data_IF_261953309599
#
_entry.id   IF_261953309599
#
_cell.length_a   1.000
_cell.length_b   1.000
_cell.length_c   1.000
_cell.angle_alpha   90.00
_cell.angle_beta   90.00
_cell.angle_gamma   90.00
#
_symmetry.space_group_name_H-M   'P 1'
#
loop_
_entity.id
_entity.type
_entity.pdbx_description
1 polymer ?
#
# COMPACT_ATOMS: atom_id res chain seq x y z
N UNK A 1 9.46 1.19 8.85
CA UNK A 1 8.66 0.78 9.75
C UNK A 1 7.85 -0.81 8.98
N UNK A 2 7.73 -0.60 7.54
CA UNK A 2 7.00 -1.28 6.64
C UNK A 2 7.86 -3.08 6.97
N UNK A 3 9.13 -2.88 7.00
CA UNK A 3 10.06 -4.00 7.20
C UNK A 3 9.56 -4.82 8.36
N UNK A 4 9.25 -3.74 9.43
CA UNK A 4 9.63 -3.95 10.80
C UNK A 4 7.74 -4.61 11.23
N UNK A 5 6.74 -4.16 10.20
CA UNK A 5 5.15 -4.40 10.66
C UNK A 5 5.07 -6.12 10.12
N UNK A 6 5.85 -5.85 8.88
CA UNK A 6 5.68 -7.18 7.91
C UNK A 6 6.59 -8.66 8.55
N UNK A 7 7.31 -8.59 8.80
CA UNK A 7 8.08 -9.81 9.44
C UNK A 7 7.06 -10.88 10.72
N UNK A 8 6.84 -9.76 11.76
CA UNK A 8 5.92 -10.82 12.48
C UNK A 8 4.19 -10.95 12.52
N UNK A 9 3.84 -10.38 11.21
CA UNK A 9 2.40 -10.69 10.05
C UNK A 9 2.19 -12.19 10.42
N UNK A 10 0.77 -12.23 11.19
CA UNK A 10 0.14 -13.58 10.71
C UNK A 10 0.24 -14.48 9.61
N UNK A 11 0.58 -15.62 9.54
CA UNK A 11 0.21 -16.15 7.81
C UNK A 11 -0.53 -15.86 6.94
N UNK A 12 -2.18 -15.89 7.62
CA UNK A 12 -3.34 -15.06 7.30
C UNK A 12 -3.32 -13.29 6.34
N UNK A 13 -2.90 -12.70 7.36
CA UNK A 13 -2.81 -11.69 6.41
C UNK A 13 -1.72 -11.27 5.85
N UNK A 14 -0.94 -12.06 5.49
CA UNK A 14 0.42 -12.41 5.14
C UNK A 14 -0.26 -12.91 3.68
N UNK A 15 -1.08 -13.91 3.29
CA UNK A 15 -1.79 -14.99 1.93
C UNK A 15 -2.57 -13.61 1.90
N UNK A 16 -3.48 -12.82 2.31
CA UNK A 16 -4.81 -11.96 1.54
C UNK A 16 -3.88 -10.89 0.53
N UNK A 17 -2.46 -10.23 1.16
CA UNK A 17 -1.58 -9.21 0.68
C UNK A 17 -1.06 -9.94 -0.80
N UNK A 18 -0.43 -11.35 -0.03
CA UNK A 18 -0.09 -11.98 -1.64
C UNK A 18 -1.07 -12.36 -2.46
N UNK A 19 -2.04 -12.60 -2.31
CA UNK A 19 -2.95 -12.98 -3.28
C UNK A 19 -3.44 -11.52 -3.99
N UNK A 20 -3.19 -10.12 -3.40
CA UNK A 20 -3.20 -8.89 -3.89
C UNK A 20 -1.85 -8.49 -4.82
N UNK A 21 -0.99 -9.07 -4.45
CA UNK A 21 0.33 -9.54 -5.48
C UNK A 21 1.09 -9.38 -5.10
N UNK A 22 1.44 -8.66 -3.97
CA UNK A 22 2.47 -7.94 -3.46
C UNK A 22 3.11 -8.45 -2.55
N UNK A 23 2.83 -10.11 -2.59
CA UNK A 23 3.66 -11.17 -1.88
C UNK A 23 5.39 -11.06 -2.17
N UNK A 24 5.86 -10.99 -3.45
CA UNK A 24 6.84 -10.65 -4.28
C UNK A 24 8.27 -9.83 -3.64
N UNK A 25 7.17 -8.47 -3.83
CA UNK A 25 7.41 -6.81 -3.55
C UNK A 25 7.88 -7.43 -2.03
N UNK A 26 7.00 -7.93 -1.41
CA UNK A 26 7.42 -8.12 0.30
C UNK A 26 8.31 -8.83 0.79
N UNK A 27 8.99 -9.62 -0.30
CA UNK A 27 10.42 -10.74 -0.34
C UNK A 27 11.30 -10.15 -0.26
N UNK A 28 10.99 -9.21 -1.58
CA UNK A 28 11.73 -8.48 -2.46
C UNK A 28 12.63 -7.61 -1.39
N UNK A 29 11.74 -6.76 -0.69
CA UNK A 29 11.86 -5.69 -0.05
C UNK A 29 12.29 -5.88 1.53
N UNK A 30 12.35 -7.52 1.87
CA UNK A 30 12.71 -7.87 3.26
C UNK A 30 14.00 -8.27 2.69
N UNK A 31 14.51 -9.45 1.83
CA UNK A 31 15.55 -9.30 1.56
C UNK A 31 16.84 -8.85 1.52
N UNK A 32 16.68 -7.50 1.12
CA UNK A 32 17.50 -6.79 1.09
C UNK A 32 18.04 -6.53 2.56
N UNK A 33 19.11 -6.76 2.71
CA UNK A 33 19.62 -6.30 4.11
C UNK A 33 20.07 -4.65 3.10
N UNK A 34 19.44 -3.90 4.59
CA UNK A 34 19.77 -1.95 3.76
C UNK A 34 20.84 -1.96 3.40
N UNK A 35 21.57 -1.51 1.96
CA UNK A 35 21.96 -0.77 1.40
C UNK A 35 21.44 -0.27 0.72
N UNK A 36 20.82 1.26 0.99
CA UNK A 36 20.03 2.30 -0.13
C UNK A 36 18.26 2.05 -0.26
N UNK A 37 18.30 3.42 0.60
CA UNK A 37 16.81 3.99 -0.15
C UNK A 37 16.87 3.92 -2.16
N UNK A 38 17.72 3.69 -2.78
CA UNK A 38 18.10 3.78 -4.05
C UNK A 38 16.78 3.12 -5.16
N UNK A 39 16.98 1.47 -4.37
CA UNK A 39 15.97 0.61 -5.13
C UNK A 39 14.62 0.99 -4.72
N UNK A 40 13.91 1.67 -3.41
CA UNK A 40 12.78 1.94 -3.32
C UNK A 40 12.37 3.77 -4.02
N UNK A 41 13.79 4.34 -4.07
CA UNK A 41 13.15 5.88 -5.19
C UNK A 41 13.53 5.16 -6.42
N UNK A 42 13.85 4.50 -7.08
CA UNK A 42 13.99 4.07 -8.31
C UNK A 42 12.48 3.00 -8.55
N UNK A 43 11.76 2.97 -7.74
CA UNK A 43 10.70 1.73 -7.71
C UNK A 43 9.99 3.11 -7.84
N UNK A 44 9.48 3.99 -7.02
CA UNK A 44 8.51 5.27 -6.83
C UNK A 44 8.83 6.20 -8.17
N UNK A 45 10.36 6.33 -8.56
CA UNK A 45 10.92 7.38 -10.06
C UNK A 45 9.71 6.05 -11.20
N UNK A 46 10.25 5.37 -10.93
CA UNK A 46 9.56 4.16 -12.12
C UNK A 46 8.24 4.66 -12.42
N UNK A 47 7.13 4.28 -10.92
CA UNK A 47 5.71 4.79 -10.98
C UNK A 47 5.18 6.30 -11.64
N UNK A 48 6.10 7.08 -10.64
CA UNK A 48 6.00 8.67 -11.21
C UNK A 48 6.27 8.66 -12.89
N UNK A 49 7.69 8.02 -13.04
CA UNK A 49 7.53 8.33 -14.79
C UNK A 49 6.60 7.69 -15.53
N UNK A 50 5.72 6.32 -15.00
CA UNK A 50 5.20 5.53 -15.72
C UNK A 50 3.58 6.19 -16.58
N UNK A 51 3.66 6.68 -17.56
CA UNK A 51 2.57 7.07 -18.32
C UNK A 51 1.38 6.22 -18.66
N UNK A 52 0.29 6.16 -18.35
CA UNK A 52 -0.57 4.99 -18.48
C UNK A 52 -1.27 4.86 -19.85
N UNK A 53 -1.48 5.69 -20.48
CA UNK A 53 -1.62 6.65 -22.33
C UNK A 53 -1.09 5.54 -22.88
N UNK A 54 0.56 5.99 -22.66
CA UNK A 54 1.34 5.49 -23.41
C UNK A 54 2.49 4.28 -23.58
N UNK A 55 2.34 3.55 -22.11
CA UNK A 55 2.92 3.03 -21.57
C UNK A 55 4.30 2.97 -21.32
N UNK A 56 4.84 4.12 -21.55
CA UNK A 56 6.68 4.56 -21.57
C UNK A 56 6.70 4.65 -20.18
N UNK A 57 8.50 5.00 -19.87
CA UNK A 57 8.94 5.33 -18.19
C UNK A 57 9.71 6.21 -19.21
N UNK A 58 10.08 7.69 -18.96
CA UNK A 58 10.89 8.78 -19.37
C UNK A 58 11.97 8.93 -18.33
N UNK A 59 12.82 8.13 -18.55
CA UNK A 59 14.37 8.66 -17.99
C UNK A 59 15.17 9.36 -18.29
N UNK A 60 15.36 10.36 -17.79
CA UNK A 60 16.52 12.03 -18.29
C UNK A 60 17.46 11.17 -18.81
N UNK A 61 18.12 11.57 -19.84
CA UNK A 61 19.13 10.81 -20.18
C UNK A 61 18.80 9.57 -20.98
N UNK A 62 18.02 8.67 -21.05
CA UNK A 62 17.77 7.97 -22.08
C UNK A 62 16.44 7.65 -22.60
N UNK A 63 15.33 8.74 -22.66
CA UNK A 63 14.69 9.10 -23.51
C UNK A 63 13.29 8.36 -22.85
N UNK A 64 12.83 7.74 -23.78
CA UNK A 64 11.61 7.02 -23.78
C UNK A 64 12.11 5.69 -23.74
N UNK A 65 11.97 4.72 -22.55
CA UNK A 65 11.50 2.82 -23.07
C UNK A 65 10.39 2.90 -22.41
N UNK A 66 9.95 1.70 -23.69
CA UNK A 66 8.57 0.99 -23.46
C UNK A 66 8.66 -0.02 -22.37
N UNK A 67 7.60 -0.10 -21.33
CA UNK A 67 7.58 -0.86 -20.67
C UNK A 67 6.11 -1.87 -20.42
N UNK A 68 5.91 -2.47 -21.07
CA UNK A 68 4.30 -3.06 -20.76
C UNK A 68 4.00 -3.01 -19.49
N UNK A 69 2.65 -2.68 -19.31
CA UNK A 69 2.63 -3.21 -17.12
C UNK A 69 2.60 -4.58 -17.33
N UNK A 70 2.94 -5.44 -18.31
CA UNK A 70 3.46 -6.79 -18.07
C UNK A 70 4.83 -6.80 -17.44
N UNK A 71 5.77 -6.38 -18.43
CA UNK A 71 7.42 -6.23 -18.04
C UNK A 71 7.58 -5.61 -16.24
N UNK A 72 6.54 -4.59 -16.37
CA UNK A 72 6.49 -3.70 -14.88
C UNK A 72 6.51 -4.73 -13.77
N UNK A 73 5.14 -5.52 -13.86
CA UNK A 73 4.39 -6.73 -13.23
C UNK A 73 5.46 -7.38 -12.63
N UNK A 74 6.10 -8.01 -14.11
CA UNK A 74 7.35 -9.23 -13.74
C UNK A 74 8.48 -8.53 -12.83
N UNK A 75 8.98 -6.99 -13.36
CA UNK A 75 10.29 -6.35 -12.94
C UNK A 75 10.04 -6.43 -11.20
N UNK A 76 8.77 -5.73 -10.95
CA UNK A 76 8.20 -4.95 -9.37
C UNK A 76 7.59 -6.46 -8.69
N UNK A 77 7.24 -7.05 -8.96
CA UNK A 77 6.53 -8.43 -8.94
C UNK A 77 4.80 -7.43 -8.13
N UNK A 78 4.58 -6.15 -8.68
CA UNK A 78 3.40 -5.40 -8.58
C UNK A 78 2.75 -5.57 -9.73
N UNK A 79 1.37 -6.00 -9.80
CA UNK A 79 0.55 -5.88 -10.90
C UNK A 79 -0.21 -4.49 -11.23
N UNK A 80 0.36 -4.33 -12.61
CA UNK A 80 -0.72 -3.28 -12.91
C UNK A 80 -2.34 -3.51 -14.25
N UNK A 81 -3.00 -3.01 -12.99
CA UNK A 81 -4.36 -3.33 -14.16
C UNK A 81 -5.33 -2.78 -12.69
N UNK A 82 -6.71 -3.70 -13.52
CA UNK A 82 -8.08 -3.42 -12.80
C UNK A 82 -8.61 -2.26 -12.67
N UNK A 83 -9.68 -2.27 -11.50
CA UNK A 83 -10.59 -1.21 -10.97
C UNK A 83 -10.29 -0.42 -10.86
N UNK A 84 -10.74 0.97 -10.82
CA UNK A 84 -10.00 2.52 -10.29
C UNK A 84 -10.82 2.25 -8.96
N UNK A 85 -9.55 2.99 -8.17
CA UNK A 85 -9.68 2.98 -6.23
C UNK A 85 -10.47 3.88 -6.46
N UNK A 86 -11.78 3.76 -5.91
CA UNK A 86 -12.69 4.84 -5.41
C UNK A 86 -12.53 5.38 -3.89
N UNK A 87 -11.69 6.46 -3.85
CA UNK A 87 -12.24 7.21 -3.07
C UNK A 87 -13.32 7.64 -2.14
N UNK A 88 -13.19 7.41 -0.64
CA UNK A 88 -14.64 7.96 0.02
C UNK A 88 -14.37 9.21 0.79
N UNK A 89 -14.38 9.71 1.06
CA UNK A 89 -13.56 10.88 2.21
C UNK A 89 -15.19 10.90 3.35
N UNK A 90 -16.17 10.40 3.05
CA UNK A 90 -17.34 10.41 4.03
C UNK A 90 -17.43 9.17 4.96
N UNK A 91 -16.02 8.44 6.15
CA UNK A 91 -16.53 7.77 6.73
C UNK A 91 -16.99 8.02 7.89
N UNK A 92 -18.03 7.62 8.05
CA UNK A 92 -18.79 7.76 9.80
C UNK A 92 -18.07 7.60 10.87
N UNK A 93 -17.56 8.24 12.26
CA UNK A 93 -17.28 7.11 13.16
C UNK A 93 -17.53 5.69 13.43
N UNK A 94 -18.81 5.52 13.39
CA UNK A 94 -19.49 4.35 13.44
C UNK A 94 -18.83 2.86 12.34
N UNK A 95 -18.39 3.37 11.08
CA UNK A 95 -18.00 3.01 10.10
C UNK A 95 -16.86 2.71 10.08
N UNK A 96 -15.63 3.66 11.02
CA UNK A 96 -14.25 3.61 11.04
C UNK A 96 -13.72 2.60 12.34
N UNK A 97 -14.84 2.42 13.40
CA UNK A 97 -14.64 1.55 14.33
C UNK A 97 -14.76 0.26 14.14
N UNK A 98 -15.89 0.38 13.36
CA UNK A 98 -16.44 -1.43 12.49
C UNK A 98 -15.04 -1.87 11.47
N UNK A 99 -14.52 -1.16 11.09
CA UNK A 99 -13.56 -1.47 9.83
C UNK A 99 -11.97 -1.73 10.37
N UNK A 100 -12.03 -0.65 11.49
CA UNK A 100 -10.02 -0.51 11.77
C UNK A 100 -10.10 -0.44 13.02
N UNK A 101 -10.97 -0.43 13.82
CA UNK A 101 -10.87 -0.12 15.56
C UNK A 101 -10.39 1.57 15.88
N UNK A 102 -10.91 2.43 14.94
CA UNK A 102 -10.23 3.54 15.31
C UNK A 102 -10.97 4.33 16.54
N UNK A 103 -10.46 5.16 17.01
CA UNK A 103 -11.10 6.09 18.25
C UNK A 103 -10.78 7.70 17.57
N UNK A 104 -11.99 8.03 17.46
CA UNK A 104 -12.13 9.55 16.93
C UNK A 104 -11.12 10.37 16.67
N UNK A 105 -10.31 10.25 18.74
CA UNK A 105 -8.95 11.50 18.85
C UNK A 105 -8.06 11.13 18.13
N UNK A 106 -8.05 9.82 17.47
CA UNK A 106 -6.84 9.92 16.59
C UNK A 106 -6.65 10.05 14.89
N UNK A 107 -7.89 10.61 14.71
CA UNK A 107 -8.21 11.23 13.29
C UNK A 107 -7.97 12.69 13.40
N UNK A 108 -7.05 13.10 12.41
CA UNK A 108 -7.07 14.42 11.90
C UNK A 108 -7.03 14.88 10.66
N UNK A 109 -8.44 15.55 10.31
CA UNK A 109 -8.78 15.82 8.99
C UNK A 109 -8.58 14.49 8.54
N UNK A 110 -9.11 13.83 8.42
CA UNK A 110 -9.37 12.24 7.82
C UNK A 110 -8.22 11.50 7.89
N UNK A 111 -7.15 12.51 8.31
CA UNK A 111 -5.76 11.36 8.48
C UNK A 111 -5.46 10.79 9.57
N UNK A 112 -4.39 9.37 9.45
CA UNK A 112 -4.11 8.79 10.52
C UNK A 112 -2.84 8.71 10.83
N UNK A 113 -2.16 9.15 11.86
CA UNK A 113 -0.75 8.80 11.61
C UNK A 113 -0.32 7.00 11.47
N UNK A 114 1.03 6.99 10.63
CA UNK A 114 1.22 5.52 10.31
C UNK A 114 1.69 5.28 11.24
N UNK A 115 2.50 5.63 12.89
CA UNK A 115 2.68 4.87 13.85
C UNK A 115 1.91 4.30 14.74
N UNK A 116 0.68 4.81 14.57
CA UNK A 116 -0.61 4.56 14.99
C UNK A 116 -1.14 3.27 14.69
N UNK A 117 -0.96 3.28 13.34
CA UNK A 117 -1.55 2.29 12.39
C UNK A 117 -0.25 1.11 12.33
N UNK A 118 0.64 0.62 12.89
CA UNK A 118 1.80 0.10 13.27
C UNK A 118 1.45 -0.85 14.77
N UNK A 119 1.40 0.16 15.27
CA UNK A 119 0.73 -0.08 16.41
C UNK A 119 -0.27 -0.90 17.09
N UNK A 120 -1.15 -0.73 16.24
CA UNK A 120 -2.83 -1.07 16.64
C UNK A 120 -2.25 -2.45 15.47
N UNK A 121 -1.95 -2.79 14.14
CA UNK A 121 -1.95 -4.37 13.74
C UNK A 121 -1.96 -5.26 14.75
N UNK A 122 -0.96 -5.60 15.69
CA UNK A 122 -1.11 -6.61 16.26
C UNK A 122 -2.25 -6.59 17.56
N UNK A 123 -2.95 -5.74 17.60
CA UNK A 123 -4.15 -6.17 18.25
C UNK A 123 -5.61 -5.93 18.08
N UNK A 124 -5.40 -6.43 16.76
CA UNK A 124 -6.64 -6.32 15.93
C UNK A 124 -7.17 -7.95 16.46
N UNK A 125 -8.33 -7.81 16.20
CA UNK A 125 -9.53 -8.80 16.62
C UNK A 125 -9.85 -9.91 15.32
N UNK A 126 -9.36 -9.38 14.43
CA UNK A 126 -10.11 -9.95 13.40
C UNK A 126 -8.88 -10.20 12.08
N UNK A 127 -8.53 -10.93 11.09
CA UNK A 127 -7.64 -10.89 10.10
C UNK A 127 -8.03 -9.69 9.50
N UNK A 128 -9.14 -9.61 8.60
CA UNK A 128 -9.46 -8.47 7.64
C UNK A 128 -9.08 -6.73 8.41
N UNK A 129 -9.23 -7.03 9.98
CA UNK A 129 -9.19 -5.39 10.17
C UNK A 129 -7.49 -5.42 10.56
N UNK A 130 -6.84 -6.50 10.88
CA UNK A 130 -5.48 -6.58 10.46
C UNK A 130 -4.98 -6.14 9.01
N UNK A 131 -5.72 -6.66 8.32
CA UNK A 131 -5.21 -6.17 6.64
C UNK A 131 -5.42 -4.65 6.12
N UNK A 132 -6.40 -4.32 6.69
CA UNK A 132 -6.79 -3.14 6.30
C UNK A 132 -6.01 -2.08 6.87
N UNK A 133 -5.46 -2.11 8.21
CA UNK A 133 -3.84 -0.94 8.54
C UNK A 133 -3.05 -1.79 8.28
N UNK A 134 -2.97 -2.57 8.12
CA UNK A 134 -1.58 -2.92 7.09
C UNK A 134 -1.36 -2.52 5.90
N UNK A 135 -2.71 -2.29 5.13
CA UNK A 135 -2.84 -1.77 3.68
C UNK A 135 -2.45 -0.42 3.72
N UNK A 136 -3.31 0.21 5.00
CA UNK A 136 -3.07 1.50 5.03
C UNK A 136 -1.88 2.41 5.12
N UNK A 137 -0.92 1.03 6.16
CA UNK A 137 0.57 1.67 6.79
C UNK A 137 1.33 1.34 5.44
N UNK A 138 0.66 0.60 4.45
CA UNK A 138 1.42 0.60 3.10
C UNK A 138 1.53 1.33 2.11
N UNK A 139 0.15 2.10 2.24
CA UNK A 139 -0.17 3.22 1.38
C UNK A 139 0.51 4.32 1.59
N UNK A 140 0.30 5.23 2.79
CA UNK A 140 1.06 6.06 3.71
C UNK A 140 2.28 5.73 3.45
N UNK A 141 3.07 4.38 3.79
CA UNK A 141 4.73 4.59 3.79
C UNK A 141 5.03 4.42 2.78
N UNK A 142 4.49 4.22 1.87
CA UNK A 142 5.33 3.76 0.29
C UNK A 142 4.60 4.30 -0.96
N UNK A 143 3.34 4.15 -1.26
CA UNK A 143 2.59 4.41 -2.61
C UNK A 143 2.56 6.23 -2.52
N UNK A 144 2.03 6.37 -1.52
CA UNK A 144 1.28 8.03 -1.12
C UNK A 144 2.19 8.55 -0.01
N UNK A 145 3.35 8.82 0.36
CA UNK A 145 4.40 8.78 1.30
C UNK A 145 3.79 10.40 1.46
N UNK A 146 3.63 11.02 2.71
CA UNK A 146 3.28 12.19 3.83
C UNK A 146 4.30 13.06 4.46
N UNK A 147 4.46 14.22 3.98
CA UNK A 147 5.82 14.42 5.33
C UNK A 147 5.21 14.68 6.39
N UNK A 148 4.06 14.46 6.74
CA UNK A 148 3.56 14.42 8.61
C UNK A 148 3.81 12.84 8.72
N UNK A 149 3.77 12.21 8.02
CA UNK A 149 3.64 10.18 8.05
C UNK A 149 2.81 10.25 8.59
N UNK A 150 1.89 9.98 8.03
CA UNK A 150 0.19 10.50 7.89
C UNK A 150 -0.37 9.58 6.64
N UNK A 151 -1.73 8.81 6.78
CA UNK A 151 -2.70 8.08 5.45
C UNK A 151 -3.82 8.93 5.56
N UNK A 152 -3.98 9.15 4.48
CA UNK A 152 -5.96 9.49 4.60
C UNK A 152 -6.66 8.19 4.47
N UNK A 153 -7.68 8.42 5.16
CA UNK A 153 -8.40 7.20 5.24
C UNK A 153 -9.39 6.88 4.27
N UNK A 154 -9.37 8.05 2.88
CA UNK A 154 -10.07 7.99 2.08
C UNK A 154 -10.01 6.55 1.20
N UNK A 155 -8.74 5.75 1.25
CA UNK A 155 -8.10 4.62 0.87
C UNK A 155 -9.32 3.41 1.04
N UNK A 156 -10.01 3.78 2.55
CA UNK A 156 -10.47 3.02 2.95
C UNK A 156 -11.93 2.07 2.39
N UNK A 157 -11.82 2.93 1.01
CA UNK A 157 -13.42 2.95 0.31
C UNK A 157 -12.92 1.10 -0.09
N UNK A 158 -11.61 1.23 -1.13
CA UNK A 158 -10.97 0.45 -1.75
C UNK A 158 -11.15 -0.89 -0.76
N UNK A 159 -10.63 -0.80 0.81
CA UNK A 159 -10.00 -1.81 1.28
C UNK A 159 -11.43 -2.33 2.10
N UNK A 160 -12.78 -2.14 2.10
CA UNK A 160 -13.94 -2.11 2.56
C UNK A 160 -13.86 -3.91 2.56
N UNK A 161 -13.53 -4.48 1.24
CA UNK A 161 -13.69 -5.96 0.88
C UNK A 161 -12.39 -6.59 0.94
N UNK A 162 -12.08 -7.03 1.91
CA UNK A 162 -10.09 -7.29 1.87
C UNK A 162 -10.00 -8.75 0.74
N UNK A 163 -11.30 -9.45 0.92
CA UNK A 163 -11.22 -10.17 -0.47
C UNK A 163 -11.82 -9.98 -1.91
N UNK A 164 -11.65 -8.56 -2.25
CA UNK A 164 -11.90 -8.23 -3.31
C UNK A 164 -10.61 -7.03 -3.40
N UNK A 165 -9.27 -6.99 -2.80
CA UNK A 165 -8.44 -5.94 -2.94
C UNK A 165 -7.76 -6.60 -4.61
N UNK A 166 -7.55 -7.31 -4.76
CA UNK A 166 -6.78 -8.36 -6.32
C UNK A 166 -7.31 -7.45 -7.19
N UNK A 167 -8.41 -7.14 -7.15
CA UNK A 167 -9.30 -6.38 -8.23
C UNK A 167 -8.93 -4.95 -8.69
N UNK A 168 -8.27 -4.04 -8.09
CA UNK A 168 -7.39 -3.22 -8.10
C UNK A 168 -5.92 -3.07 -8.08
N UNK A 169 -5.53 -4.04 -9.00
CA UNK A 169 -4.14 -4.45 -9.02
C UNK A 169 -4.00 -5.24 -10.06
#
# INVERSE_FOLDING_TARGET
MLKSAWAPLSPSIKNITNEAGFGTFFETLLNHETHEYKDLQLLLALIECFWDTTYTFHFLGIREVMLTPFDFSVITGLRLGGKRILVNDSFTSTELKKLLRVVASKIRSNNVPLSWLYESIPQCETVAKGARLFMLLFIGNFLCPDLDSTVNLHYLGSLRKIEQIWNYV
#
